data_IF_182260010054
#
_entry.id   IF_182260010054
#
_cell.length_a   1.000
_cell.length_b   1.000
_cell.length_c   1.000
_cell.angle_alpha   90.00
_cell.angle_beta   90.00
_cell.angle_gamma   90.00
#
_symmetry.space_group_name_H-M   'P 1'
#
loop_
_entity.id
_entity.type
_entity.pdbx_description
1 polymer ?
#
# COMPACT_ATOMS: atom_id res chain seq x y z
N UNK A 1 21.28 26.36 39.78
CA UNK A 1 21.34 25.82 38.67
C UNK A 1 19.86 24.88 38.26
N UNK A 2 19.63 25.74 37.40
CA UNK A 2 18.25 24.60 36.86
C UNK A 2 18.44 23.67 35.64
N UNK A 3 18.38 22.41 35.83
CA UNK A 3 18.52 21.14 35.14
C UNK A 3 17.75 21.13 34.10
N UNK A 4 17.70 21.82 32.52
CA UNK A 4 17.18 21.60 31.55
C UNK A 4 16.62 19.86 31.21
N UNK A 5 15.70 19.60 31.60
CA UNK A 5 15.43 18.78 31.49
C UNK A 5 14.76 18.62 30.01
N UNK A 6 15.82 17.80 28.57
CA UNK A 6 15.23 17.49 27.36
C UNK A 6 14.55 16.24 26.97
N UNK A 7 13.27 16.53 26.79
CA UNK A 7 12.52 15.65 26.34
C UNK A 7 12.50 15.34 25.36
N UNK A 8 13.44 13.52 24.97
CA UNK A 8 13.78 13.64 23.87
C UNK A 8 12.36 12.34 23.53
N UNK A 9 11.00 12.73 22.38
CA UNK A 9 9.58 12.46 22.18
C UNK A 9 10.33 10.98 21.39
N UNK A 10 10.74 10.24 21.80
CA UNK A 10 10.72 8.77 21.05
C UNK A 10 9.53 8.32 20.13
N UNK A 11 9.45 9.32 19.07
CA UNK A 11 8.39 8.62 18.35
C UNK A 11 8.40 7.02 17.90
N UNK A 12 8.30 6.15 18.49
CA UNK A 12 8.30 4.80 17.85
C UNK A 12 7.08 4.80 16.77
N UNK A 13 8.00 5.01 15.68
CA UNK A 13 6.90 4.60 14.31
C UNK A 13 6.93 3.04 14.24
N UNK A 14 5.76 2.73 14.80
CA UNK A 14 5.62 1.36 14.46
C UNK A 14 5.48 1.08 12.80
N UNK A 15 6.51 0.17 12.45
CA UNK A 15 6.83 -0.03 11.14
C UNK A 15 5.99 -0.79 10.73
N UNK A 16 4.75 -0.34 9.69
CA UNK A 16 3.87 -1.13 8.72
C UNK A 16 4.61 -2.96 8.58
N UNK A 17 3.77 -3.63 8.99
CA UNK A 17 4.18 -4.75 7.89
C UNK A 17 4.28 -4.77 6.88
N UNK A 18 3.80 -3.99 6.11
CA UNK A 18 3.49 -3.68 4.46
C UNK A 18 3.10 -2.48 4.19
N UNK A 19 3.71 -2.09 2.96
CA UNK A 19 3.38 -0.88 2.07
C UNK A 19 2.81 -1.04 0.81
N UNK A 20 1.91 -0.49 0.10
CA UNK A 20 1.61 -0.06 -0.78
C UNK A 20 1.68 1.48 -1.89
N UNK A 21 2.67 1.41 -2.69
CA UNK A 21 2.49 2.66 -3.52
C UNK A 21 2.61 2.33 -4.91
N UNK A 22 1.65 3.30 -5.26
CA UNK A 22 0.51 3.21 -6.71
C UNK A 22 0.87 5.07 -7.03
N UNK A 23 1.71 4.75 -8.51
CA UNK A 23 2.12 5.56 -9.35
C UNK A 23 0.72 5.96 -10.31
N UNK A 24 1.00 7.06 -10.94
CA UNK A 24 -0.21 7.42 -12.06
C UNK A 24 0.15 7.07 -13.66
N UNK A 25 1.51 7.20 -13.19
CA UNK A 25 2.39 6.69 -14.79
C UNK A 25 2.84 5.38 -14.49
N UNK A 26 3.25 4.52 -16.01
CA UNK A 26 4.04 3.47 -15.72
C UNK A 26 5.63 3.47 -15.18
N UNK A 27 6.60 2.55 -14.78
CA UNK A 27 7.69 2.58 -14.56
C UNK A 27 7.90 3.58 -13.05
N UNK A 28 6.65 3.52 -12.23
CA UNK A 28 7.17 4.36 -10.73
C UNK A 28 7.24 5.52 -11.13
N UNK A 29 6.23 6.90 -12.05
CA UNK A 29 6.50 7.61 -12.16
C UNK A 29 5.06 8.53 -11.89
N UNK A 30 5.26 9.92 -12.10
CA UNK A 30 4.27 10.46 -12.04
C UNK A 30 3.44 11.15 -10.65
N UNK A 31 2.14 10.80 -10.03
CA UNK A 31 1.70 11.34 -8.81
C UNK A 31 1.57 10.14 -8.40
N UNK A 32 1.86 9.90 -7.07
CA UNK A 32 2.14 9.22 -6.28
C UNK A 32 1.06 9.09 -5.06
N UNK A 33 0.80 8.06 -4.51
CA UNK A 33 0.07 7.40 -3.33
C UNK A 33 0.87 6.60 -2.43
N UNK A 34 1.43 6.81 -1.29
CA UNK A 34 1.53 5.40 -0.29
C UNK A 34 0.24 5.13 0.79
N UNK A 35 0.40 3.77 0.78
CA UNK A 35 -0.69 3.10 1.96
C UNK A 35 -0.03 2.54 3.20
N UNK A 36 0.11 2.53 4.03
CA UNK A 36 0.83 1.72 5.39
C UNK A 36 -0.85 1.32 6.40
N UNK A 37 -1.61 1.35 5.99
CA UNK A 37 -2.82 0.60 6.73
C UNK A 37 -4.13 0.63 5.78
N UNK A 38 -4.38 -1.20 6.46
CA UNK A 38 -5.52 -2.24 5.89
C UNK A 38 -7.03 -1.28 5.13
N UNK A 39 -7.75 -1.47 4.58
CA UNK A 39 -8.87 -1.02 4.05
C UNK A 39 -8.94 -0.38 2.50
N UNK A 40 -10.01 0.54 1.92
CA UNK A 40 -10.47 0.37 0.55
C UNK A 40 -9.89 1.26 0.38
N UNK A 41 -8.78 1.72 -0.81
CA UNK A 41 -8.21 3.44 -0.65
C UNK A 41 -8.60 3.61 -2.61
N UNK A 42 -8.60 4.71 -2.85
CA UNK A 42 -9.16 5.46 -4.14
C UNK A 42 -8.29 6.56 -4.49
N UNK A 43 -6.86 6.56 -4.64
CA UNK A 43 -5.64 7.56 -5.08
C UNK A 43 -6.31 9.20 -5.73
N UNK A 44 -7.44 8.47 -6.48
CA UNK A 44 -8.15 9.58 -7.22
C UNK A 44 -7.30 9.90 -8.85
N UNK A 45 -6.69 8.80 -9.00
CA UNK A 45 -5.88 8.75 -10.53
C UNK A 45 -5.96 7.29 -10.95
N UNK A 46 -5.62 6.74 -12.24
CA UNK A 46 -5.52 5.54 -12.76
C UNK A 46 -4.25 5.27 -12.05
N UNK A 47 -4.05 3.81 -11.75
CA UNK A 47 -2.98 3.58 -11.24
C UNK A 47 -2.28 2.47 -12.24
N UNK A 48 -1.14 2.98 -12.79
CA UNK A 48 -0.18 2.42 -13.83
C UNK A 48 1.33 1.65 -13.66
N UNK A 49 1.19 2.05 -12.19
CA UNK A 49 2.54 1.05 -11.73
C UNK A 49 2.43 0.99 -10.09
N UNK A 50 3.22 0.38 -9.61
CA UNK A 50 2.89 -0.18 -8.21
C UNK A 50 4.03 -0.69 -7.48
N UNK A 51 4.17 -0.79 -6.10
CA UNK A 51 5.14 -1.81 -5.43
C UNK A 51 3.69 -1.76 -4.18
N UNK A 52 3.63 -3.74 -4.25
CA UNK A 52 3.25 -4.03 -2.83
C UNK A 52 4.88 -4.54 -1.73
N UNK A 53 5.21 -3.88 -0.82
CA UNK A 53 5.80 -4.79 0.01
C UNK A 53 5.23 -5.16 1.08
N UNK A 54 5.65 -6.17 1.43
CA UNK A 54 4.71 -7.07 2.31
C UNK A 54 6.17 -7.88 3.15
N UNK A 55 5.88 -7.78 4.43
CA UNK A 55 6.64 -8.74 5.09
C UNK A 55 6.31 -10.47 4.97
N UNK A 56 7.23 -11.18 4.62
CA UNK A 56 6.72 -13.12 5.10
C UNK A 56 6.51 -13.17 6.10
N UNK A 57 5.19 -13.94 5.82
CA UNK A 57 4.31 -13.99 6.77
C UNK A 57 3.49 -12.87 7.81
N UNK A 58 3.70 -11.74 7.62
CA UNK A 58 2.68 -11.05 8.32
C UNK A 58 0.75 -11.14 7.32
N UNK A 59 0.57 -11.84 7.04
CA UNK A 59 -0.92 -12.31 6.84
C UNK A 59 -1.25 -11.19 5.68
N UNK A 60 -0.50 -10.51 5.29
CA UNK A 60 -1.22 -9.35 4.74
C UNK A 60 -1.22 -9.47 2.87
N UNK A 61 -2.47 -9.35 2.40
CA UNK A 61 -2.40 -9.14 1.07
C UNK A 61 -3.48 -7.70 0.49
N UNK A 62 -2.80 -7.58 -0.77
CA UNK A 62 -3.49 -6.62 -1.09
C UNK A 62 -4.41 -6.85 -2.92
N UNK A 63 -5.25 -6.40 -3.08
CA UNK A 63 -6.72 -6.60 -4.12
C UNK A 63 -6.14 -5.41 -5.05
N UNK A 64 -5.97 -5.63 -6.45
CA UNK A 64 -6.21 -4.32 -7.35
C UNK A 64 -7.53 -4.03 -8.30
N UNK A 65 -8.32 -3.13 -8.00
CA UNK A 65 -9.60 -3.38 -8.66
C UNK A 65 -10.06 -2.15 -9.66
N UNK A 66 -10.41 -2.49 -11.00
CA UNK A 66 -10.86 -1.74 -11.67
C UNK A 66 -12.58 -1.22 -12.07
N UNK A 67 -12.41 -0.33 -11.08
CA UNK A 67 -14.16 -0.26 -10.55
C UNK A 67 -15.02 -1.29 -9.86
N UNK A 68 -15.78 -2.09 -9.96
CA UNK A 68 -16.07 -3.50 -9.10
C UNK A 68 -15.12 -4.66 -9.38
N UNK A 69 -14.45 -4.81 -10.75
CA UNK A 69 -13.74 -6.17 -11.14
C UNK A 69 -12.20 -6.12 -10.81
N UNK A 70 -12.17 -7.29 -10.04
CA UNK A 70 -10.81 -8.15 -9.53
C UNK A 70 -9.53 -7.86 -10.81
N UNK A 71 -8.60 -7.15 -10.81
CA UNK A 71 -7.33 -7.51 -12.11
C UNK A 71 -5.85 -7.86 -11.24
N UNK A 72 -6.17 -7.91 -9.96
CA UNK A 72 -4.94 -8.56 -9.56
C UNK A 72 -4.83 -9.09 -7.70
N UNK A 73 -4.38 -9.65 -7.61
CA UNK A 73 -3.54 -10.24 -5.79
C UNK A 73 -2.63 -10.55 -5.56
N UNK A 74 -2.20 -9.79 -4.67
CA UNK A 74 -0.95 -10.21 -4.01
C UNK A 74 -0.69 -10.78 -2.67
N UNK A 75 -0.27 -11.41 -2.16
CA UNK A 75 -0.05 -11.09 -0.66
C UNK A 75 1.27 -11.30 -0.68
N UNK A 76 2.30 -11.90 -1.16
CA UNK A 76 3.93 -12.02 -1.25
C UNK A 76 4.01 -10.64 -1.70
N UNK A 77 5.25 -9.94 -1.36
CA UNK A 77 5.97 -8.46 -2.00
C UNK A 77 6.14 -8.90 -3.46
N UNK A 78 5.48 -7.63 -4.00
CA UNK A 78 5.03 -7.68 -5.87
C UNK A 78 5.78 -6.12 -6.10
N UNK A 79 6.48 -5.90 -7.17
CA UNK A 79 6.47 -4.53 -7.94
C UNK A 79 5.85 -5.32 -9.54
N UNK A 80 5.49 -4.07 -10.10
CA UNK A 80 5.32 -4.16 -11.41
C UNK A 80 4.86 -2.72 -12.43
N UNK A 81 6.37 -1.95 -13.15
CA UNK A 81 6.48 -0.45 -13.42
C UNK A 81 5.09 -0.89 -14.80
N UNK A 82 4.18 -1.97 -14.96
CA UNK A 82 3.53 -2.06 -16.42
C UNK A 82 2.94 -3.13 -16.18
N UNK A 83 1.65 -2.84 -15.35
CA UNK A 83 0.72 -3.87 -15.45
C UNK A 83 -0.32 -4.35 -16.18
N UNK A 84 -0.55 -5.44 -16.46
CA UNK A 84 -1.14 -5.64 -18.02
C UNK A 84 -2.22 -4.91 -17.83
N UNK A 85 -3.13 -4.59 -16.62
CA UNK A 85 -4.61 -3.85 -16.69
C UNK A 85 -4.01 -2.60 -15.73
N UNK A 86 -5.03 -1.76 -16.34
CA UNK A 86 -5.51 -0.09 -15.41
C UNK A 86 -5.99 -1.00 -13.95
N UNK A 87 -5.81 0.19 -13.40
CA UNK A 87 -6.79 -0.38 -11.57
C UNK A 87 -6.76 1.01 -11.23
N UNK A 88 -8.26 1.09 -10.33
CA UNK A 88 -8.13 3.13 -10.05
C UNK A 88 -8.75 2.74 -7.86
N UNK A 89 -8.49 1.26 -7.78
CA UNK A 89 -8.68 1.39 -6.32
C UNK A 89 -7.87 0.18 -6.06
N UNK A 90 -7.30 -0.07 -5.07
CA UNK A 90 -6.96 -0.93 -3.64
C UNK A 90 -7.61 -1.87 -3.05
N UNK A 91 -7.93 -2.81 -2.09
CA UNK A 91 -8.20 -3.40 -0.77
C UNK A 91 -6.99 -3.84 -0.23
N UNK A 92 -6.64 -3.81 1.08
CA UNK A 92 -5.48 -4.01 1.58
C UNK A 92 -6.00 -4.87 2.68
N UNK A 93 -5.85 -6.24 3.47
CA UNK A 93 -6.36 -6.67 4.76
C UNK A 93 -5.12 -7.83 4.76
N UNK A 94 -5.47 -8.61 5.83
CA UNK A 94 -4.76 -9.59 6.34
C UNK A 94 -5.58 -10.74 7.01
N UNK A 95 -5.25 -11.43 6.78
CA UNK A 95 -5.34 -13.14 7.70
C UNK A 95 -6.26 -13.58 6.75
N UNK A 96 -7.74 -13.60 7.52
CA UNK A 96 -9.08 -14.01 6.92
C UNK A 96 -9.78 -12.77 6.55
N UNK A 97 -9.48 -11.64 6.43
CA UNK A 97 -10.31 -9.98 6.01
C UNK A 97 -10.29 -10.73 4.27
N UNK A 98 -12.13 -10.41 3.41
CA UNK A 98 -12.38 -10.76 2.58
C UNK A 98 -12.10 -9.22 1.89
N UNK A 99 -11.30 -9.37 0.78
CA UNK A 99 -10.99 -8.09 -0.06
C UNK A 99 -12.11 -8.15 -1.31
N UNK A 100 -12.50 -7.02 -1.34
CA UNK A 100 -13.79 -6.92 -1.92
C UNK A 100 -13.63 -6.12 -3.26
N UNK A 101 -13.95 -6.10 -4.18
CA UNK A 101 -13.98 -4.76 -5.58
C UNK A 101 -15.45 -4.58 -5.25
#
# INVERSE_FOLDING_TARGET
MLYKFIFVLLIAHLASAFDFEAWSENNFQGTSSTYYQRGTFVPGFIIKSYRWYSASGDGCCVKMCYGSNDVGYWCPSHSNGLPSSDFDKIVIGCDDEQLIC
#
